data_IF_473623952365
#
_entry.id   IF_473623952365
#
_cell.length_a   1.000
_cell.length_b   1.000
_cell.length_c   1.000
_cell.angle_alpha   90.00
_cell.angle_beta   90.00
_cell.angle_gamma   90.00
#
_symmetry.space_group_name_H-M   'P 1'
#
loop_
_entity.id
_entity.type
_entity.pdbx_description
1 polymer ?
2 non-polymer ?
3 non-polymer ?
4 water ?
#
# COMPACT_ATOMS: atom_id res chain seq x y z
N UNK A 4 -17.72 -17.15 -19.37
CA UNK A 4 -17.35 -16.72 -17.97
C UNK A 4 -17.01 -15.22 -17.95
N UNK A 5 -17.79 -14.36 -17.24
CA UNK A 5 -17.60 -12.92 -17.31
C UNK A 5 -16.34 -12.48 -16.55
N UNK A 6 -15.70 -11.39 -16.98
CA UNK A 6 -14.52 -10.86 -16.27
C UNK A 6 -15.03 -10.12 -15.04
N UNK A 7 -14.33 -10.19 -13.90
CA UNK A 7 -14.81 -9.54 -12.70
C UNK A 7 -14.64 -8.03 -12.77
N UNK A 8 -15.52 -7.33 -12.06
CA UNK A 8 -15.52 -5.85 -11.87
C UNK A 8 -14.87 -5.52 -10.54
N UNK A 9 -14.83 -6.50 -9.63
CA UNK A 9 -14.29 -6.34 -8.26
C UNK A 9 -13.75 -7.69 -7.76
N UNK A 10 -12.65 -7.64 -7.00
CA UNK A 10 -12.02 -8.84 -6.40
C UNK A 10 -11.81 -8.55 -4.93
N UNK A 11 -11.61 -9.59 -4.16
CA UNK A 11 -11.21 -9.39 -2.75
C UNK A 11 -9.77 -9.83 -2.59
N UNK A 12 -9.08 -9.04 -1.78
CA UNK A 12 -7.64 -9.20 -1.54
C UNK A 12 -7.46 -9.35 -0.02
N UNK A 13 -6.78 -10.38 0.38
CA UNK A 13 -6.30 -10.61 1.76
C UNK A 13 -4.85 -10.10 1.86
N UNK A 14 -4.60 -9.29 2.87
CA UNK A 14 -3.24 -8.84 3.23
C UNK A 14 -2.96 -9.40 4.63
N UNK A 15 -1.86 -10.12 4.79
CA UNK A 15 -1.43 -10.53 6.15
C UNK A 15 -0.04 -10.01 6.43
N UNK A 16 0.21 -9.57 7.62
CA UNK A 16 1.58 -9.23 8.07
C UNK A 16 1.79 -9.91 9.41
N UNK A 17 2.93 -10.60 9.50
CA UNK A 17 3.30 -11.28 10.75
C UNK A 17 4.81 -11.26 10.93
N UNK A 18 5.25 -10.70 12.04
CA UNK A 18 6.64 -10.88 12.50
C UNK A 18 6.67 -12.14 13.34
N UNK A 19 7.30 -13.15 12.79
CA UNK A 19 7.28 -14.51 13.34
C UNK A 19 8.27 -14.67 14.49
N UNK A 20 9.10 -13.68 14.79
CA UNK A 20 10.01 -13.77 15.93
C UNK A 20 11.00 -14.92 15.81
N UNK A 21 11.37 -15.27 14.57
CA UNK A 21 12.39 -16.31 14.27
C UNK A 21 11.98 -17.64 14.89
N UNK A 22 10.68 -17.92 14.99
CA UNK A 22 10.17 -19.20 15.49
C UNK A 22 9.29 -19.80 14.44
N UNK A 23 9.26 -21.13 14.30
CA UNK A 23 8.31 -21.74 13.41
C UNK A 23 6.88 -21.50 13.88
N UNK A 24 5.94 -21.49 12.94
CA UNK A 24 4.54 -21.25 13.27
C UNK A 24 3.97 -22.47 13.96
N UNK A 25 2.80 -22.30 14.58
CA UNK A 25 2.09 -23.45 15.13
C UNK A 25 1.42 -24.23 14.01
N UNK A 26 0.89 -25.42 14.32
CA UNK A 26 0.36 -26.31 13.26
C UNK A 26 -0.90 -25.71 12.61
N UNK A 27 -1.64 -24.87 13.30
CA UNK A 27 -2.87 -24.28 12.69
C UNK A 27 -2.77 -22.76 12.68
N UNK A 28 -2.91 -22.17 11.49
CA UNK A 28 -2.85 -20.68 11.39
C UNK A 28 -4.06 -20.22 10.60
N UNK A 29 -5.07 -21.09 10.43
CA UNK A 29 -6.28 -20.75 9.64
C UNK A 29 -7.01 -19.47 10.12
N UNK A 30 -6.96 -19.15 11.41
CA UNK A 30 -7.66 -17.96 11.97
C UNK A 30 -7.14 -16.68 11.29
N UNK A 31 -5.86 -16.68 10.91
CA UNK A 31 -5.28 -15.52 10.21
C UNK A 31 -6.01 -15.28 8.90
N UNK A 32 -6.11 -16.31 8.08
CA UNK A 32 -6.68 -16.20 6.71
C UNK A 32 -8.19 -16.03 6.77
N UNK A 33 -8.79 -16.40 7.88
CA UNK A 33 -10.24 -16.19 8.11
C UNK A 33 -10.58 -14.83 8.74
N UNK A 34 -9.60 -14.00 9.04
CA UNK A 34 -9.82 -12.67 9.65
C UNK A 34 -10.61 -12.84 10.95
N UNK A 35 -10.15 -13.75 11.82
CA UNK A 35 -10.78 -14.05 13.12
C UNK A 35 -9.85 -13.59 14.26
N UNK A 36 -10.43 -12.98 15.28
CA UNK A 36 -9.71 -12.64 16.50
C UNK A 36 -10.26 -11.35 17.01
N UNK A 37 -9.40 -10.35 17.14
CA UNK A 37 -9.79 -9.00 17.63
C UNK A 37 -9.87 -8.03 16.45
N UNK A 38 -10.63 -6.95 16.64
CA UNK A 38 -10.70 -5.86 15.69
C UNK A 38 -11.93 -5.97 14.83
N UNK A 39 -11.78 -5.58 13.57
CA UNK A 39 -12.85 -5.61 12.55
C UNK A 39 -12.70 -6.96 11.83
N UNK A 40 -13.52 -7.94 12.23
CA UNK A 40 -13.37 -9.31 11.83
C UNK A 40 -14.39 -9.69 10.75
N UNK A 41 -14.10 -10.78 10.10
CA UNK A 41 -14.90 -11.30 8.97
C UNK A 41 -16.05 -12.18 9.51
N UNK A 42 -17.21 -12.04 8.90
CA UNK A 42 -18.43 -12.81 9.23
C UNK A 42 -18.17 -14.31 9.01
N UNK A 43 -18.64 -15.13 9.96
CA UNK A 43 -18.54 -16.61 9.86
C UNK A 43 -19.13 -17.15 8.55
N UNK A 44 -20.16 -16.50 8.07
CA UNK A 44 -20.88 -16.96 6.86
C UNK A 44 -19.98 -16.88 5.62
N UNK A 45 -18.86 -16.15 5.69
CA UNK A 45 -17.92 -16.02 4.55
C UNK A 45 -16.75 -16.99 4.65
N UNK A 46 -16.67 -17.84 5.68
CA UNK A 46 -15.44 -18.61 5.93
C UNK A 46 -15.01 -19.45 4.73
N UNK A 47 -15.95 -20.01 3.95
CA UNK A 47 -15.55 -20.95 2.89
C UNK A 47 -15.29 -20.21 1.59
N UNK A 48 -15.60 -18.91 1.55
CA UNK A 48 -15.49 -18.09 0.32
C UNK A 48 -14.06 -17.66 0.16
N UNK A 49 -13.33 -18.11 -0.87
CA UNK A 49 -11.92 -17.74 -1.00
C UNK A 49 -11.86 -16.27 -1.40
N UNK A 50 -10.85 -15.58 -0.89
CA UNK A 50 -10.39 -14.32 -1.49
C UNK A 50 -9.77 -14.65 -2.85
N UNK A 51 -9.76 -13.66 -3.71
CA UNK A 51 -9.19 -13.80 -5.06
C UNK A 51 -7.68 -13.92 -4.99
N UNK A 52 -7.06 -13.06 -4.17
CA UNK A 52 -5.59 -12.92 -4.02
C UNK A 52 -5.30 -12.90 -2.52
N UNK A 53 -4.29 -13.64 -2.08
CA UNK A 53 -3.74 -13.61 -0.72
C UNK A 53 -2.32 -13.11 -0.80
N UNK A 54 -2.01 -12.06 -0.06
CA UNK A 54 -0.64 -11.50 -0.01
C UNK A 54 -0.17 -11.61 1.42
N UNK A 55 0.93 -12.32 1.63
CA UNK A 55 1.38 -12.75 3.00
C UNK A 55 2.79 -12.22 3.27
N UNK A 56 2.90 -11.19 4.10
CA UNK A 56 4.18 -10.58 4.45
C UNK A 56 4.62 -11.12 5.79
N UNK A 57 5.83 -11.62 5.87
CA UNK A 57 6.44 -12.01 7.14
C UNK A 57 7.74 -11.24 7.36
N UNK A 58 8.07 -11.12 8.61
CA UNK A 58 9.35 -10.54 9.12
C UNK A 58 9.90 -11.53 10.13
N UNK A 59 11.21 -11.53 10.32
CA UNK A 59 11.85 -12.50 11.20
C UNK A 59 11.37 -13.91 10.87
N UNK A 60 11.26 -14.23 9.59
CA UNK A 60 10.73 -15.51 9.10
C UNK A 60 11.88 -16.52 9.06
N UNK A 61 11.79 -17.59 9.86
CA UNK A 61 12.90 -18.58 9.92
C UNK A 61 12.81 -19.72 8.92
N UNK A 62 11.73 -19.76 8.17
CA UNK A 62 11.42 -20.87 7.26
C UNK A 62 12.05 -20.67 5.90
N UNK A 63 12.26 -21.76 5.19
CA UNK A 63 12.59 -21.67 3.78
C UNK A 63 11.33 -21.23 3.01
N UNK A 64 11.50 -20.74 1.80
CA UNK A 64 10.37 -20.41 0.93
C UNK A 64 9.52 -21.65 0.74
N UNK A 65 10.16 -22.81 0.52
CA UNK A 65 9.42 -24.05 0.27
C UNK A 65 8.57 -24.41 1.50
N UNK A 66 9.17 -24.36 2.65
CA UNK A 66 8.50 -24.72 3.90
C UNK A 66 7.28 -23.81 4.13
N UNK A 67 7.47 -22.51 3.96
CA UNK A 67 6.34 -21.56 4.19
C UNK A 67 5.23 -21.71 3.15
N UNK A 68 5.61 -21.87 1.88
CA UNK A 68 4.63 -22.06 0.78
C UNK A 68 3.79 -23.31 1.06
N UNK A 69 4.42 -24.40 1.49
CA UNK A 69 3.73 -25.65 1.91
C UNK A 69 2.62 -25.27 2.89
N UNK A 70 3.00 -24.60 3.98
CA UNK A 70 2.09 -24.27 5.10
C UNK A 70 0.96 -23.38 4.61
N UNK A 71 1.29 -22.36 3.82
CA UNK A 71 0.27 -21.43 3.33
C UNK A 71 -0.71 -22.16 2.43
N UNK A 72 -0.24 -22.89 1.44
CA UNK A 72 -1.14 -23.56 0.48
C UNK A 72 -2.06 -24.57 1.20
N UNK A 73 -1.49 -25.32 2.15
CA UNK A 73 -2.25 -26.30 2.99
C UNK A 73 -3.36 -25.58 3.73
N UNK A 74 -3.05 -24.47 4.39
CA UNK A 74 -3.98 -23.68 5.23
C UNK A 74 -5.14 -23.11 4.38
N UNK A 75 -4.84 -22.70 3.14
CA UNK A 75 -5.91 -22.18 2.27
C UNK A 75 -6.71 -23.34 1.71
N UNK A 76 -6.07 -24.44 1.33
CA UNK A 76 -6.83 -25.62 0.82
C UNK A 76 -7.77 -26.13 1.91
N UNK A 77 -7.33 -26.19 3.15
CA UNK A 77 -8.20 -26.68 4.25
C UNK A 77 -9.40 -25.74 4.39
N UNK A 78 -9.19 -24.43 4.31
CA UNK A 78 -10.30 -23.46 4.43
C UNK A 78 -11.25 -23.57 3.24
N UNK A 79 -10.72 -23.56 2.04
CA UNK A 79 -11.51 -23.20 0.85
C UNK A 79 -11.76 -24.40 -0.08
N UNK A 80 -10.98 -25.46 0.08
CA UNK A 80 -10.92 -26.62 -0.86
C UNK A 80 -10.42 -26.17 -2.22
N UNK A 81 -9.71 -25.06 -2.27
CA UNK A 81 -9.08 -24.55 -3.52
C UNK A 81 -7.58 -24.68 -3.36
N UNK A 82 -6.93 -25.16 -4.41
CA UNK A 82 -5.47 -25.22 -4.53
C UNK A 82 -4.98 -23.93 -5.18
N UNK A 83 -4.47 -23.03 -4.37
CA UNK A 83 -4.05 -21.70 -4.87
C UNK A 83 -2.75 -21.84 -5.65
N UNK A 84 -2.58 -20.96 -6.63
CA UNK A 84 -1.39 -20.87 -7.47
C UNK A 84 -0.47 -19.80 -6.93
N UNK A 85 0.82 -20.05 -7.00
CA UNK A 85 1.83 -19.10 -6.55
C UNK A 85 2.05 -18.08 -7.66
N UNK A 86 1.78 -16.82 -7.39
CA UNK A 86 2.05 -15.70 -8.33
C UNK A 86 3.51 -15.32 -8.20
N UNK A 87 3.98 -15.11 -6.97
CA UNK A 87 5.33 -14.62 -6.72
C UNK A 87 5.71 -14.91 -5.28
N UNK A 88 7.00 -15.08 -5.06
CA UNK A 88 7.57 -15.15 -3.69
C UNK A 88 8.92 -14.46 -3.75
N UNK A 89 9.19 -13.57 -2.80
CA UNK A 89 10.47 -12.84 -2.76
C UNK A 89 10.88 -12.66 -1.32
N UNK A 90 12.15 -12.95 -1.04
CA UNK A 90 12.72 -12.87 0.31
C UNK A 90 13.98 -12.03 0.33
N UNK A 91 14.06 -11.09 1.25
CA UNK A 91 15.29 -10.37 1.59
C UNK A 91 15.61 -10.70 3.03
N UNK A 92 16.72 -11.36 3.28
CA UNK A 92 17.11 -11.76 4.64
C UNK A 92 15.97 -12.59 5.22
N UNK A 93 15.30 -12.10 6.26
CA UNK A 93 14.17 -12.82 6.88
C UNK A 93 12.84 -12.06 6.66
N UNK A 94 12.79 -11.18 5.66
CA UNK A 94 11.60 -10.44 5.21
C UNK A 94 11.06 -11.07 3.95
N UNK A 95 9.81 -11.49 3.93
CA UNK A 95 9.30 -12.29 2.81
C UNK A 95 7.91 -11.80 2.41
N UNK A 96 7.65 -11.92 1.11
CA UNK A 96 6.30 -11.70 0.55
C UNK A 96 5.92 -12.89 -0.33
N UNK A 97 4.72 -13.42 -0.12
CA UNK A 97 4.12 -14.48 -0.94
C UNK A 97 2.83 -13.96 -1.50
N UNK A 98 2.60 -14.12 -2.80
CA UNK A 98 1.31 -13.82 -3.43
C UNK A 98 0.77 -15.10 -4.00
N UNK A 99 -0.44 -15.41 -3.59
CA UNK A 99 -1.21 -16.58 -4.04
C UNK A 99 -2.51 -16.10 -4.67
N UNK A 100 -2.98 -16.79 -5.70
CA UNK A 100 -4.23 -16.43 -6.37
C UNK A 100 -5.03 -17.66 -6.73
N UNK A 101 -6.36 -17.50 -6.80
CA UNK A 101 -7.27 -18.56 -7.31
C UNK A 101 -6.68 -19.05 -8.62
N UNK A 102 -6.84 -20.35 -8.95
CA UNK A 102 -6.39 -20.84 -10.27
C UNK A 102 -7.09 -20.19 -11.47
N UNK A 103 -8.34 -19.81 -11.31
CA UNK A 103 -9.14 -19.19 -12.39
C UNK A 103 -8.50 -17.84 -12.78
N UNK A 104 -7.64 -17.27 -11.93
CA UNK A 104 -7.01 -15.95 -12.24
C UNK A 104 -5.68 -16.09 -12.96
N UNK A 105 -5.23 -17.30 -13.24
CA UNK A 105 -3.85 -17.50 -13.72
C UNK A 105 -3.59 -16.74 -15.04
N UNK A 106 -4.59 -16.72 -15.91
CA UNK A 106 -4.52 -16.07 -17.25
C UNK A 106 -5.15 -14.67 -17.19
N UNK A 107 -5.36 -14.13 -15.98
CA UNK A 107 -5.74 -12.69 -15.77
C UNK A 107 -4.52 -11.94 -15.22
N UNK A 108 -3.52 -12.66 -14.74
CA UNK A 108 -2.36 -12.08 -14.02
C UNK A 108 -1.15 -12.08 -14.94
N UNK A 109 -0.52 -10.94 -15.10
CA UNK A 109 0.67 -10.88 -15.96
C UNK A 109 1.61 -9.77 -15.47
N UNK A 110 2.73 -9.56 -16.15
CA UNK A 110 3.69 -8.47 -15.79
C UNK A 110 4.06 -8.57 -14.30
N UNK A 111 4.44 -9.74 -13.84
CA UNK A 111 4.79 -9.95 -12.42
C UNK A 111 6.19 -9.41 -12.22
N UNK A 112 6.34 -8.50 -11.25
CA UNK A 112 7.65 -7.94 -10.84
C UNK A 112 7.87 -8.32 -9.36
N UNK A 113 9.16 -8.34 -8.97
CA UNK A 113 9.57 -8.43 -7.56
C UNK A 113 10.76 -7.51 -7.40
N UNK A 114 10.93 -7.01 -6.19
CA UNK A 114 12.15 -6.23 -5.88
C UNK A 114 12.30 -6.16 -4.36
N UNK A 115 13.45 -5.68 -3.93
CA UNK A 115 13.69 -5.42 -2.50
C UNK A 115 14.51 -4.15 -2.39
N UNK A 116 14.43 -3.54 -1.23
CA UNK A 116 15.29 -2.42 -0.82
C UNK A 116 15.87 -2.75 0.53
N UNK A 117 17.18 -2.58 0.68
CA UNK A 117 17.89 -2.68 1.95
C UNK A 117 18.01 -1.30 2.55
N UNK A 118 17.54 -1.06 3.77
CA UNK A 118 17.61 0.31 4.35
C UNK A 118 18.89 0.51 5.17
N UNK A 119 19.25 1.76 5.45
CA UNK A 119 20.38 2.03 6.37
C UNK A 119 21.73 2.02 5.66
N UNK A 120 22.82 2.27 6.42
CA UNK A 120 24.22 2.28 5.93
C UNK A 120 25.10 1.63 7.00
N UNK A 121 25.89 0.61 6.64
CA UNK A 121 26.95 -0.02 7.48
C UNK A 121 26.35 -0.68 8.73
N UNK A 122 26.49 -0.05 9.91
CA UNK A 122 25.82 -0.41 11.21
C UNK A 122 24.37 -0.83 10.99
N UNK A 123 23.61 0.02 10.27
CA UNK A 123 22.13 -0.01 10.11
C UNK A 123 21.74 -0.78 8.84
N UNK A 124 22.70 -1.20 7.99
CA UNK A 124 22.45 -2.11 6.84
C UNK A 124 22.72 -3.55 7.28
N UNK A 125 21.73 -4.44 7.13
CA UNK A 125 21.96 -5.89 7.25
C UNK A 125 20.75 -6.66 7.67
N UNK A 126 19.71 -5.98 8.19
CA UNK A 126 18.50 -6.79 8.39
C UNK A 126 17.15 -6.13 8.08
N UNK A 127 17.09 -4.80 7.98
CA UNK A 127 15.82 -4.05 7.75
C UNK A 127 15.71 -3.66 6.27
N UNK A 128 14.47 -3.54 5.80
CA UNK A 128 14.21 -3.13 4.43
C UNK A 128 12.86 -3.60 4.01
N UNK A 129 12.68 -3.85 2.74
CA UNK A 129 11.35 -4.15 2.21
C UNK A 129 11.46 -5.10 1.05
N UNK A 130 10.42 -5.88 0.83
CA UNK A 130 10.26 -6.66 -0.41
C UNK A 130 8.95 -6.22 -1.02
N UNK A 131 8.83 -6.41 -2.32
CA UNK A 131 7.57 -6.08 -2.98
C UNK A 131 7.29 -6.89 -4.19
N UNK A 132 6.02 -6.90 -4.55
CA UNK A 132 5.52 -7.59 -5.74
C UNK A 132 4.54 -6.65 -6.44
N UNK A 133 4.57 -6.66 -7.77
CA UNK A 133 3.52 -6.04 -8.57
C UNK A 133 3.11 -6.93 -9.74
N UNK A 134 1.89 -6.71 -10.19
CA UNK A 134 1.41 -7.38 -11.41
C UNK A 134 0.20 -6.62 -11.91
N UNK A 135 -0.18 -6.96 -13.13
CA UNK A 135 -1.49 -6.58 -13.69
C UNK A 135 -2.48 -7.67 -13.42
N UNK A 136 -3.69 -7.31 -13.07
CA UNK A 136 -4.85 -8.22 -13.00
C UNK A 136 -5.82 -7.64 -14.02
N UNK A 137 -5.92 -8.28 -15.19
CA UNK A 137 -6.66 -7.69 -16.34
C UNK A 137 -6.16 -6.23 -16.53
N UNK A 138 -7.02 -5.24 -16.52
CA UNK A 138 -6.58 -3.87 -16.80
C UNK A 138 -6.11 -3.10 -15.58
N UNK A 139 -5.97 -3.77 -14.43
CA UNK A 139 -5.72 -3.09 -13.14
C UNK A 139 -4.33 -3.45 -12.66
N UNK A 140 -3.55 -2.44 -12.30
CA UNK A 140 -2.18 -2.64 -11.74
C UNK A 140 -2.28 -2.70 -10.21
N UNK A 141 -1.62 -3.68 -9.64
CA UNK A 141 -1.63 -3.96 -8.19
C UNK A 141 -0.20 -3.99 -7.70
N UNK A 142 0.10 -3.28 -6.62
CA UNK A 142 1.42 -3.33 -5.96
C UNK A 142 1.30 -3.67 -4.52
N UNK A 143 2.32 -4.34 -3.97
CA UNK A 143 2.30 -4.84 -2.60
C UNK A 143 3.70 -4.70 -2.04
N UNK A 144 3.80 -4.06 -0.86
CA UNK A 144 5.08 -3.80 -0.21
C UNK A 144 5.00 -4.36 1.20
N UNK A 145 5.94 -5.23 1.56
CA UNK A 145 6.12 -5.69 2.94
C UNK A 145 7.43 -5.14 3.47
N UNK A 146 7.36 -4.24 4.44
CA UNK A 146 8.56 -3.59 5.00
C UNK A 146 8.71 -3.96 6.47
N UNK A 147 9.96 -4.12 6.87
CA UNK A 147 10.38 -4.28 8.28
C UNK A 147 11.23 -3.05 8.56
N UNK A 148 10.69 -2.05 9.25
CA UNK A 148 11.41 -0.79 9.47
C UNK A 148 12.20 -0.86 10.79
N UNK A 149 13.02 0.17 11.01
CA UNK A 149 13.92 0.26 12.15
C UNK A 149 13.10 0.13 13.42
N UNK A 150 13.64 -0.60 14.39
CA UNK A 150 12.99 -0.83 15.71
C UNK A 150 13.37 0.27 16.68
N UNK A 151 12.64 0.34 17.77
CA UNK A 151 12.96 1.20 18.92
C UNK A 151 12.06 2.38 19.04
N UNK A 152 11.56 2.70 20.22
CA UNK A 152 10.64 3.82 20.43
C UNK A 152 11.24 5.15 20.01
N UNK A 153 12.56 5.26 20.14
CA UNK A 153 13.30 6.54 19.97
C UNK A 153 13.56 6.84 18.49
N UNK A 154 13.27 5.89 17.59
CA UNK A 154 13.73 5.96 16.18
C UNK A 154 12.60 6.19 15.18
N UNK A 155 11.60 6.97 15.53
CA UNK A 155 10.51 7.23 14.55
C UNK A 155 11.06 7.95 13.31
N UNK A 156 12.02 8.87 13.48
CA UNK A 156 12.56 9.61 12.31
C UNK A 156 13.29 8.64 11.36
N UNK A 157 14.04 7.69 11.91
CA UNK A 157 14.71 6.63 11.11
C UNK A 157 13.67 5.84 10.34
N UNK A 158 12.57 5.47 10.99
CA UNK A 158 11.50 4.73 10.28
C UNK A 158 11.01 5.59 9.12
N UNK A 159 10.83 6.88 9.32
CA UNK A 159 10.30 7.75 8.26
C UNK A 159 11.30 7.78 7.08
N UNK A 160 12.58 7.81 7.40
CA UNK A 160 13.66 7.77 6.39
C UNK A 160 13.61 6.43 5.68
N UNK A 161 13.43 5.33 6.42
CA UNK A 161 13.35 4.00 5.79
C UNK A 161 12.19 3.98 4.78
N UNK A 162 11.03 4.51 5.16
CA UNK A 162 9.87 4.64 4.29
C UNK A 162 10.24 5.37 2.99
N UNK A 163 10.92 6.52 3.11
CA UNK A 163 11.23 7.32 1.90
C UNK A 163 12.22 6.54 1.02
N UNK A 164 13.22 5.89 1.63
CA UNK A 164 14.16 5.08 0.80
C UNK A 164 13.43 3.96 0.08
N UNK A 165 12.51 3.29 0.76
CA UNK A 165 11.78 2.18 0.11
C UNK A 165 10.94 2.75 -1.05
N UNK A 166 10.21 3.83 -0.76
CA UNK A 166 9.34 4.57 -1.71
C UNK A 166 10.17 4.85 -2.98
N UNK A 167 11.36 5.41 -2.78
CA UNK A 167 12.21 5.90 -3.88
C UNK A 167 12.79 4.76 -4.69
N UNK A 168 13.25 3.71 -4.02
CA UNK A 168 14.18 2.78 -4.67
C UNK A 168 13.55 1.45 -5.00
N UNK A 169 12.32 1.16 -4.56
CA UNK A 169 11.73 -0.13 -4.91
C UNK A 169 11.28 -0.04 -6.36
N UNK A 170 11.75 -0.92 -7.21
CA UNK A 170 11.55 -0.86 -8.67
C UNK A 170 10.45 -1.85 -9.06
N UNK A 171 9.19 -1.44 -8.99
CA UNK A 171 8.05 -2.31 -9.34
C UNK A 171 7.25 -1.61 -10.42
N UNK A 172 6.35 -2.37 -11.02
CA UNK A 172 5.41 -1.81 -12.00
C UNK A 172 6.09 -1.44 -13.30
N UNK A 173 5.43 -0.57 -14.05
CA UNK A 173 5.80 -0.27 -15.46
C UNK A 173 6.99 0.67 -15.49
N UNK A 174 8.15 0.15 -15.92
CA UNK A 174 9.39 0.97 -15.96
C UNK A 174 9.24 2.16 -16.90
N UNK A 175 8.36 2.15 -17.83
CA UNK A 175 8.12 3.30 -18.73
C UNK A 175 7.59 4.50 -17.92
N UNK A 176 7.05 4.25 -16.73
CA UNK A 176 6.53 5.37 -15.90
C UNK A 176 7.69 6.00 -15.15
N UNK A 177 8.72 6.46 -15.86
CA UNK A 177 10.03 6.76 -15.27
C UNK A 177 9.96 7.89 -14.27
N UNK A 178 9.10 8.91 -14.38
CA UNK A 178 9.08 9.98 -13.38
C UNK A 178 8.39 9.55 -12.07
N UNK A 179 7.78 8.37 -12.06
CA UNK A 179 6.85 8.02 -10.97
C UNK A 179 7.45 6.94 -10.11
N UNK A 180 7.34 7.13 -8.80
CA UNK A 180 7.69 6.09 -7.82
C UNK A 180 6.50 5.15 -7.57
N UNK A 181 6.69 4.16 -6.70
CA UNK A 181 5.61 3.18 -6.46
C UNK A 181 4.33 3.82 -5.96
N UNK A 182 4.39 5.01 -5.37
CA UNK A 182 3.15 5.64 -4.83
C UNK A 182 2.24 6.15 -5.96
N UNK A 183 2.70 6.12 -7.21
CA UNK A 183 1.86 6.49 -8.36
C UNK A 183 1.75 5.40 -9.41
N UNK A 184 2.44 4.28 -9.30
CA UNK A 184 2.45 3.34 -10.45
C UNK A 184 1.28 2.36 -10.47
N UNK A 185 0.47 2.28 -9.42
CA UNK A 185 -0.54 1.21 -9.29
C UNK A 185 -1.92 1.79 -9.06
N UNK A 186 -2.91 1.15 -9.64
CA UNK A 186 -4.33 1.41 -9.36
C UNK A 186 -4.57 1.27 -7.83
N UNK A 187 -3.99 0.21 -7.27
CA UNK A 187 -4.09 -0.07 -5.83
C UNK A 187 -2.71 -0.47 -5.34
N UNK A 188 -2.24 0.21 -4.29
CA UNK A 188 -0.94 -0.10 -3.66
C UNK A 188 -1.25 -0.41 -2.19
N UNK A 189 -0.80 -1.57 -1.74
CA UNK A 189 -0.91 -1.99 -0.33
C UNK A 189 0.48 -2.00 0.25
N UNK A 190 0.66 -1.36 1.40
CA UNK A 190 1.95 -1.28 2.08
C UNK A 190 1.71 -1.74 3.52
N UNK A 191 2.41 -2.76 3.93
CA UNK A 191 2.18 -3.43 5.21
C UNK A 191 3.52 -3.89 5.75
N UNK A 192 3.50 -4.34 6.98
CA UNK A 192 4.69 -4.93 7.57
C UNK A 192 4.78 -4.68 9.07
N UNK A 193 5.96 -5.03 9.59
CA UNK A 193 6.37 -4.56 10.93
C UNK A 193 6.99 -3.19 10.76
N UNK A 194 6.11 -2.20 10.73
CA UNK A 194 6.52 -0.80 10.54
C UNK A 194 7.15 -0.27 11.81
N UNK A 195 6.92 -0.89 12.96
CA UNK A 195 7.74 -0.69 14.16
C UNK A 195 7.48 0.67 14.81
N UNK A 196 6.40 1.38 14.45
CA UNK A 196 6.03 2.58 15.20
C UNK A 196 5.41 2.18 16.54
N UNK A 197 5.68 2.98 17.57
CA UNK A 197 5.36 2.63 18.95
C UNK A 197 4.35 3.60 19.53
N UNK A 198 3.79 3.18 20.66
CA UNK A 198 2.92 4.05 21.48
C UNK A 198 3.88 4.86 22.36
N UNK A 199 3.98 6.15 22.09
CA UNK A 199 4.95 7.07 22.74
C UNK A 199 4.33 7.61 24.01
N UNK A 200 4.50 6.87 25.10
CA UNK A 200 4.06 7.27 26.45
C UNK A 200 5.26 7.00 27.33
N UNK A 201 5.32 7.61 28.54
CA UNK A 201 6.47 7.37 29.42
C UNK A 201 6.52 5.89 29.83
N UNK A 202 7.74 5.35 30.01
CA UNK A 202 7.97 3.90 30.23
C UNK A 202 7.39 3.46 31.57
N UNK A 203 7.27 4.41 32.52
CA UNK A 203 6.71 4.17 33.87
C UNK A 203 5.17 4.19 33.83
N UNK A 204 4.57 4.50 32.67
CA UNK A 204 3.13 4.26 32.42
C UNK A 204 2.87 2.84 31.86
N UNK A 205 3.85 1.94 31.83
CA UNK A 205 3.67 0.59 31.26
C UNK A 205 2.44 -0.11 31.85
N UNK A 206 2.32 -0.17 33.17
CA UNK A 206 1.24 -0.96 33.79
C UNK A 206 -0.08 -0.27 33.49
N UNK A 207 -0.10 1.05 33.46
CA UNK A 207 -1.32 1.80 33.10
C UNK A 207 -1.75 1.46 31.68
N UNK A 208 -0.79 1.38 30.77
CA UNK A 208 -1.10 0.97 29.35
C UNK A 208 -1.71 -0.43 29.31
N UNK A 209 -1.10 -1.36 30.02
CA UNK A 209 -1.61 -2.74 30.07
C UNK A 209 -3.04 -2.77 30.58
N UNK A 210 -3.35 -1.99 31.62
CA UNK A 210 -4.71 -2.00 32.20
C UNK A 210 -5.70 -1.38 31.20
N UNK A 211 -5.29 -0.37 30.41
CA UNK A 211 -6.15 0.16 29.33
C UNK A 211 -6.43 -0.93 28.30
N UNK A 212 -5.38 -1.67 27.92
CA UNK A 212 -5.58 -2.77 26.96
C UNK A 212 -6.56 -3.83 27.48
N UNK A 213 -6.45 -4.23 28.73
CA UNK A 213 -7.37 -5.22 29.32
C UNK A 213 -8.81 -4.72 29.33
N UNK A 214 -9.01 -3.41 29.40
CA UNK A 214 -10.35 -2.77 29.38
C UNK A 214 -10.81 -2.51 27.95
N UNK A 215 -9.99 -2.89 26.96
CA UNK A 215 -10.28 -2.60 25.54
C UNK A 215 -10.51 -1.11 25.32
N UNK A 216 -9.77 -0.25 25.99
CA UNK A 216 -9.89 1.21 25.86
C UNK A 216 -8.63 1.68 25.16
N UNK A 217 -8.69 1.73 23.83
CA UNK A 217 -7.48 2.00 23.01
C UNK A 217 -7.34 3.49 22.70
N UNK A 218 -8.33 4.35 22.98
CA UNK A 218 -8.34 5.74 22.49
C UNK A 218 -7.11 6.51 22.99
N UNK A 219 -6.79 6.43 24.28
CA UNK A 219 -5.69 7.22 24.85
C UNK A 219 -4.36 6.62 24.41
N UNK A 220 -4.36 5.35 23.95
CA UNK A 220 -3.11 4.78 23.43
C UNK A 220 -2.93 5.20 21.96
N UNK A 221 -3.99 5.07 21.13
CA UNK A 221 -3.88 5.43 19.69
C UNK A 221 -3.55 6.90 19.52
N UNK A 222 -3.98 7.78 20.43
CA UNK A 222 -3.63 9.22 20.32
C UNK A 222 -2.11 9.41 20.51
N UNK A 223 -1.35 8.40 20.94
CA UNK A 223 0.11 8.48 21.10
C UNK A 223 0.81 7.53 20.13
N UNK A 224 0.06 6.86 19.27
CA UNK A 224 0.70 5.96 18.27
C UNK A 224 1.53 6.81 17.30
N UNK A 225 2.80 6.48 17.16
CA UNK A 225 3.70 7.29 16.36
C UNK A 225 3.31 7.26 14.89
N UNK A 226 2.79 6.17 14.35
CA UNK A 226 2.45 6.19 12.93
C UNK A 226 1.25 7.13 12.70
N UNK A 227 0.19 7.04 13.49
CA UNK A 227 -0.94 8.00 13.38
C UNK A 227 -0.43 9.45 13.55
N UNK A 228 0.42 9.75 14.52
CA UNK A 228 0.85 11.16 14.73
C UNK A 228 1.74 11.58 13.59
N UNK A 229 2.73 10.79 13.16
CA UNK A 229 3.58 11.15 12.04
C UNK A 229 2.77 11.36 10.76
N UNK A 230 1.77 10.50 10.52
CA UNK A 230 0.89 10.62 9.34
C UNK A 230 0.09 11.94 9.44
N UNK A 231 -0.41 12.27 10.63
CA UNK A 231 -1.25 13.49 10.81
C UNK A 231 -0.40 14.74 10.54
N UNK A 232 0.90 14.68 10.86
CA UNK A 232 1.83 15.80 10.64
C UNK A 232 2.49 15.72 9.28
N UNK A 233 2.06 14.80 8.41
CA UNK A 233 2.52 14.67 7.02
C UNK A 233 4.01 14.38 6.98
N UNK A 234 4.49 13.57 7.90
CA UNK A 234 5.93 13.19 7.94
C UNK A 234 6.18 11.87 7.22
N UNK A 235 5.12 11.10 6.93
CA UNK A 235 5.26 9.72 6.41
C UNK A 235 3.93 9.28 5.83
N UNK A 236 3.94 8.38 4.84
CA UNK A 236 2.73 7.78 4.30
C UNK A 236 1.72 8.83 3.85
N UNK A 237 2.20 9.92 3.25
CA UNK A 237 1.29 10.94 2.76
C UNK A 237 0.39 10.32 1.69
N UNK A 238 -0.90 10.55 1.81
CA UNK A 238 -1.94 10.15 0.85
C UNK A 238 -2.23 8.66 0.93
N UNK A 239 -1.77 7.98 1.99
CA UNK A 239 -2.23 6.60 2.27
C UNK A 239 -3.37 6.61 3.26
N UNK A 240 -4.14 5.52 3.26
CA UNK A 240 -5.27 5.29 4.18
C UNK A 240 -4.90 4.15 5.14
N UNK A 241 -5.52 4.13 6.32
CA UNK A 241 -5.47 2.98 7.21
C UNK A 241 -6.85 2.89 7.83
N UNK A 242 -7.35 1.67 7.96
CA UNK A 242 -8.64 1.39 8.67
C UNK A 242 -8.45 1.69 10.16
N UNK A 243 -9.51 2.16 10.83
CA UNK A 243 -9.46 2.37 12.28
C UNK A 243 -9.01 1.10 12.97
N UNK A 244 -8.13 1.28 13.95
CA UNK A 244 -7.61 0.17 14.76
C UNK A 244 -8.55 -0.08 15.93
N UNK A 245 -9.04 -1.31 16.03
CA UNK A 245 -10.00 -1.70 17.11
C UNK A 245 -9.54 -2.99 17.77
N UNK A 246 -8.28 -3.35 17.60
CA UNK A 246 -7.65 -4.55 18.20
C UNK A 246 -6.52 -4.10 19.14
N UNK A 247 -6.15 -4.97 20.08
CA UNK A 247 -5.10 -4.63 21.05
C UNK A 247 -3.76 -4.52 20.33
N UNK A 248 -2.82 -3.78 20.92
CA UNK A 248 -1.44 -3.77 20.43
C UNK A 248 -0.94 -5.20 20.18
N UNK A 249 -0.19 -5.36 19.06
CA UNK A 249 0.21 -6.67 18.58
C UNK A 249 1.62 -7.03 19.01
N UNK A 250 2.24 -6.19 19.79
CA UNK A 250 3.63 -6.35 20.25
C UNK A 250 3.70 -5.66 21.62
N UNK A 251 4.54 -6.11 22.58
CA UNK A 251 5.38 -7.28 22.54
C UNK A 251 4.85 -8.30 23.54
N UNK A 252 4.46 -9.47 23.07
CA UNK A 252 3.87 -10.52 23.93
C UNK A 252 4.93 -11.49 24.42
N UNK A 253 4.69 -12.06 25.59
CA UNK A 253 5.37 -13.31 25.99
C UNK A 253 4.88 -14.40 25.05
N UNK A 254 5.77 -15.27 24.57
CA UNK A 254 5.39 -16.37 23.66
C UNK A 254 4.56 -17.41 24.40
N UNK A 255 3.73 -18.11 23.65
CA UNK A 255 2.91 -19.29 24.04
C UNK A 255 1.67 -18.87 24.85
N UNK A 256 1.49 -17.60 25.15
CA UNK A 256 0.19 -17.09 25.67
C UNK A 256 -0.13 -15.81 24.91
N UNK A 257 -1.31 -15.21 25.07
CA UNK A 257 -1.45 -13.75 24.76
C UNK A 257 -1.84 -12.99 26.03
N UNK A 258 -1.61 -13.61 27.18
CA UNK A 258 -2.10 -13.03 28.46
C UNK A 258 -1.16 -11.95 28.95
N UNK A 259 0.08 -11.89 28.44
CA UNK A 259 1.12 -11.04 29.04
C UNK A 259 1.87 -10.26 27.97
N UNK A 260 1.97 -8.96 28.19
CA UNK A 260 2.90 -8.10 27.43
C UNK A 260 4.25 -8.10 28.13
N UNK A 261 5.31 -8.32 27.37
CA UNK A 261 6.72 -8.34 27.86
C UNK A 261 7.34 -7.01 27.47
N UNK A 262 7.33 -6.02 28.35
CA UNK A 262 7.77 -4.65 27.99
C UNK A 262 9.07 -4.19 28.63
N UNK A 263 9.49 -4.86 29.70
CA UNK A 263 10.64 -4.41 30.55
C UNK A 263 11.95 -4.53 29.77
N UNK A 264 12.91 -3.63 30.05
CA UNK A 264 14.23 -3.64 29.40
C UNK A 264 15.01 -4.84 29.90
N UNK A 265 15.68 -5.48 28.96
CA UNK A 265 16.45 -6.75 29.14
C UNK A 265 17.74 -6.66 28.32
N UNK A 266 18.78 -7.42 28.69
CA UNK A 266 19.97 -7.43 27.82
C UNK A 266 19.57 -7.78 26.39
N UNK A 267 18.63 -8.72 26.21
CA UNK A 267 18.18 -9.21 24.88
C UNK A 267 17.51 -8.07 24.10
N UNK A 268 17.01 -7.03 24.77
CA UNK A 268 16.39 -5.88 24.07
C UNK A 268 17.36 -4.72 23.89
N UNK A 269 18.66 -4.91 24.20
CA UNK A 269 19.56 -3.76 24.21
C UNK A 269 19.21 -2.79 25.31
N UNK A 270 18.63 -3.28 26.39
CA UNK A 270 18.18 -2.46 27.53
C UNK A 270 17.19 -1.40 27.09
N UNK A 271 16.33 -1.77 26.14
CA UNK A 271 15.20 -0.94 25.67
C UNK A 271 13.92 -1.48 26.33
N UNK A 272 12.97 -0.55 26.58
CA UNK A 272 11.57 -0.88 26.88
C UNK A 272 10.86 -1.08 25.55
N UNK A 273 9.97 -2.04 25.57
CA UNK A 273 9.03 -2.26 24.44
C UNK A 273 7.62 -2.09 24.99
N UNK A 274 7.18 -0.88 25.21
CA UNK A 274 5.78 -0.65 25.64
C UNK A 274 4.88 -1.25 24.57
N UNK A 275 3.72 -1.80 24.94
CA UNK A 275 2.75 -2.34 23.97
C UNK A 275 2.50 -1.35 22.85
N UNK A 276 2.58 -1.86 21.63
CA UNK A 276 2.54 -1.02 20.43
C UNK A 276 1.85 -1.73 19.28
N UNK A 277 1.33 -0.91 18.38
CA UNK A 277 0.78 -1.40 17.11
C UNK A 277 1.88 -1.37 16.04
N UNK A 278 2.83 -2.28 16.18
CA UNK A 278 3.97 -2.38 15.23
C UNK A 278 3.52 -2.81 13.85
N UNK A 279 2.46 -3.57 13.75
CA UNK A 279 2.14 -4.42 12.59
C UNK A 279 0.91 -3.88 11.88
N UNK A 280 1.06 -3.38 10.66
CA UNK A 280 0.07 -2.46 10.09
C UNK A 280 -0.15 -2.77 8.62
N UNK A 281 -1.30 -2.35 8.13
CA UNK A 281 -1.66 -2.40 6.69
C UNK A 281 -2.22 -1.06 6.29
N UNK A 282 -1.63 -0.46 5.29
CA UNK A 282 -2.07 0.80 4.69
C UNK A 282 -2.26 0.61 3.19
N UNK A 283 -3.03 1.48 2.59
CA UNK A 283 -3.19 1.44 1.13
C UNK A 283 -3.33 2.81 0.52
N UNK A 284 -3.13 2.82 -0.78
CA UNK A 284 -3.32 4.02 -1.59
C UNK A 284 -3.84 3.55 -2.92
N UNK A 285 -5.01 4.03 -3.31
CA UNK A 285 -5.62 3.73 -4.60
C UNK A 285 -5.82 5.01 -5.38
N UNK A 286 -5.81 4.89 -6.69
CA UNK A 286 -6.06 6.04 -7.58
C UNK A 286 -7.41 6.62 -7.21
N UNK A 287 -7.59 7.93 -7.47
CA UNK A 287 -8.82 8.62 -7.16
C UNK A 287 -10.04 7.96 -7.81
N UNK A 288 -11.11 7.84 -7.02
CA UNK A 288 -12.46 7.39 -7.45
C UNK A 288 -12.41 5.96 -7.95
N UNK A 289 -11.43 5.17 -7.52
CA UNK A 289 -11.51 3.71 -7.72
C UNK A 289 -12.07 3.08 -6.44
N UNK A 290 -12.95 2.13 -6.62
CA UNK A 290 -13.55 1.39 -5.50
C UNK A 290 -12.47 0.67 -4.71
N UNK A 291 -12.42 0.94 -3.41
CA UNK A 291 -11.58 0.16 -2.46
C UNK A 291 -12.23 0.29 -1.11
N UNK A 292 -12.56 -0.83 -0.51
CA UNK A 292 -13.25 -0.86 0.80
C UNK A 292 -12.58 -1.89 1.69
N UNK A 293 -12.09 -1.45 2.84
CA UNK A 293 -11.58 -2.39 3.85
C UNK A 293 -12.73 -3.14 4.50
N UNK A 294 -12.69 -4.46 4.39
CA UNK A 294 -13.72 -5.38 4.93
C UNK A 294 -13.32 -5.91 6.31
N UNK A 295 -12.03 -5.98 6.62
CA UNK A 295 -11.53 -6.52 7.90
C UNK A 295 -10.17 -5.88 8.19
N UNK A 296 -9.89 -5.71 9.47
CA UNK A 296 -8.58 -5.21 9.94
C UNK A 296 -8.48 -5.61 11.39
N UNK A 297 -7.62 -6.57 11.68
CA UNK A 297 -7.58 -7.10 13.04
C UNK A 297 -6.38 -7.93 13.29
N UNK A 298 -6.36 -8.59 14.44
CA UNK A 298 -5.24 -9.47 14.83
C UNK A 298 -5.77 -10.79 15.30
N UNK A 299 -5.00 -11.84 15.14
CA UNK A 299 -5.43 -13.14 15.65
C UNK A 299 -5.14 -13.16 17.15
N UNK A 300 -5.85 -14.05 17.82
CA UNK A 300 -5.75 -14.27 19.27
C UNK A 300 -5.15 -15.65 19.59
N UNK A 301 -5.07 -16.56 18.62
CA UNK A 301 -4.75 -17.97 18.89
C UNK A 301 -3.42 -18.41 18.27
N UNK A 302 -2.60 -17.50 17.77
CA UNK A 302 -1.29 -17.84 17.15
C UNK A 302 -0.25 -17.16 18.02
N UNK A 303 0.52 -17.94 18.77
CA UNK A 303 1.26 -17.46 19.97
C UNK A 303 2.77 -17.71 19.90
N UNK A 304 3.26 -18.29 18.78
CA UNK A 304 4.69 -18.69 18.67
C UNK A 304 5.61 -17.48 18.70
N UNK A 305 5.13 -16.31 18.27
CA UNK A 305 5.94 -15.10 18.17
C UNK A 305 5.61 -14.15 19.31
N UNK A 306 6.47 -13.17 19.51
CA UNK A 306 6.20 -12.02 20.38
C UNK A 306 5.31 -10.98 19.68
N UNK A 307 4.99 -11.19 18.40
CA UNK A 307 3.95 -10.43 17.68
C UNK A 307 2.76 -11.33 17.38
N UNK A 308 1.57 -10.75 17.37
CA UNK A 308 0.40 -11.40 16.75
C UNK A 308 0.28 -11.03 15.29
N UNK A 309 -0.11 -12.02 14.47
CA UNK A 309 -0.47 -11.75 13.08
C UNK A 309 -1.56 -10.68 12.97
N UNK A 310 -1.47 -9.91 11.92
CA UNK A 310 -2.47 -8.91 11.53
C UNK A 310 -3.02 -9.31 10.17
N UNK A 311 -4.32 -9.15 10.00
CA UNK A 311 -5.01 -9.34 8.73
C UNK A 311 -5.74 -8.08 8.33
N UNK A 312 -5.84 -7.90 7.04
CA UNK A 312 -6.74 -6.90 6.46
C UNK A 312 -7.30 -7.46 5.15
N UNK A 313 -8.56 -7.21 4.89
CA UNK A 313 -9.14 -7.60 3.60
C UNK A 313 -9.81 -6.42 2.96
N UNK A 314 -9.81 -6.47 1.64
CA UNK A 314 -10.31 -5.39 0.80
C UNK A 314 -11.14 -5.91 -0.37
N UNK A 315 -12.19 -5.17 -0.70
CA UNK A 315 -12.91 -5.28 -1.99
C UNK A 315 -12.36 -4.19 -2.91
N UNK A 316 -11.73 -4.57 -4.04
CA UNK A 316 -11.00 -3.64 -4.92
C UNK A 316 -11.58 -3.69 -6.32
N UNK A 317 -11.92 -2.54 -6.85
CA UNK A 317 -12.37 -2.43 -8.23
C UNK A 317 -11.29 -2.79 -9.20
N UNK A 318 -11.68 -3.53 -10.25
CA UNK A 318 -10.80 -3.97 -11.34
C UNK A 318 -11.53 -3.74 -12.65
N UNK A 319 -10.77 -3.57 -13.70
CA UNK A 319 -11.30 -3.34 -15.05
C UNK A 319 -10.81 -4.46 -15.95
N UNK A 320 -11.53 -4.66 -17.06
CA UNK A 320 -11.27 -5.73 -18.05
C UNK A 320 -10.17 -5.27 -19.02
N UNK A 321 -9.51 -6.24 -19.66
CA UNK A 321 -8.50 -5.99 -20.72
C UNK A 321 -9.27 -5.61 -21.99
N UNK A 322 -9.48 -4.32 -22.20
CA UNK A 322 -10.35 -3.78 -23.28
C UNK A 322 -9.72 -3.91 -24.66
N UNK A 323 -10.50 -4.49 -25.60
CA UNK A 323 -10.24 -4.51 -27.06
C UNK A 323 -11.45 -3.86 -27.76
N UNK A 324 -11.21 -2.87 -28.63
CA UNK A 324 -12.22 -2.37 -29.60
C UNK A 324 -11.74 -2.71 -31.02
N UNK A 325 -12.49 -2.31 -32.04
CA UNK A 325 -12.14 -2.47 -33.48
C UNK A 325 -10.88 -1.62 -33.75
N UNK A 326 -10.69 -0.53 -32.99
CA UNK A 326 -9.59 0.47 -33.13
C UNK A 326 -8.45 0.10 -32.16
N UNK A 327 -8.37 0.74 -30.99
CA UNK A 327 -7.32 0.42 -29.99
C UNK A 327 -7.55 -0.95 -29.34
N UNK A 328 -6.51 -1.66 -28.84
CA UNK A 328 -5.09 -1.26 -28.99
C UNK A 328 -4.40 -1.32 -30.37
N UNK A 329 -3.46 -0.40 -30.62
CA UNK A 329 -2.61 -0.39 -31.84
C UNK A 329 -3.05 0.63 -32.84
N UNK A 330 -3.91 1.54 -32.42
CA UNK A 330 -4.31 2.74 -33.18
C UNK A 330 -5.03 3.64 -32.17
N UNK A 331 -5.27 4.92 -32.53
CA UNK A 331 -6.11 5.85 -31.73
C UNK A 331 -7.59 5.58 -32.07
N UNK A 332 -8.50 6.22 -31.33
CA UNK A 332 -9.96 6.18 -31.59
C UNK A 332 -10.41 7.63 -31.79
N UNK A 333 -10.34 8.11 -33.02
CA UNK A 333 -10.57 9.54 -33.38
C UNK A 333 -11.75 10.09 -32.56
N UNK A 334 -12.68 9.24 -32.11
CA UNK A 334 -13.91 9.67 -31.41
C UNK A 334 -13.59 10.12 -29.98
N UNK A 335 -12.36 9.91 -29.50
CA UNK A 335 -11.93 10.20 -28.11
C UNK A 335 -10.94 11.37 -28.03
N UNK A 336 -11.06 12.22 -27.01
CA UNK A 336 -10.02 13.23 -26.71
C UNK A 336 -10.12 13.68 -25.24
N UNK A 337 -8.97 14.11 -24.71
CA UNK A 337 -8.88 14.74 -23.38
C UNK A 337 -8.23 16.11 -23.56
N UNK A 338 -8.94 17.14 -23.16
CA UNK A 338 -8.44 18.54 -23.21
C UNK A 338 -8.32 19.07 -21.79
N UNK A 339 -7.18 19.70 -21.52
CA UNK A 339 -6.89 20.47 -20.28
C UNK A 339 -7.03 21.98 -20.57
N UNK A 340 -7.81 22.68 -19.75
CA UNK A 340 -8.09 24.13 -19.89
C UNK A 340 -7.58 24.83 -18.65
N UNK A 341 -7.06 26.07 -18.78
CA UNK A 341 -6.79 26.97 -17.63
C UNK A 341 -6.03 26.18 -16.54
N UNK A 342 -5.01 25.44 -16.92
CA UNK A 342 -4.25 24.65 -15.90
C UNK A 342 -3.05 25.44 -15.39
N UNK A 343 -2.75 25.25 -14.11
CA UNK A 343 -1.51 25.79 -13.53
C UNK A 343 -1.04 24.86 -12.40
N UNK A 344 0.26 24.78 -12.31
CA UNK A 344 0.93 24.09 -11.20
C UNK A 344 1.36 25.16 -10.21
N UNK A 345 1.22 24.89 -8.94
CA UNK A 345 1.78 25.73 -7.87
C UNK A 345 2.89 24.90 -7.25
N UNK A 346 4.14 25.39 -7.26
CA UNK A 346 5.25 24.58 -6.74
C UNK A 346 5.88 25.24 -5.54
N UNK A 347 6.33 24.44 -4.59
CA UNK A 347 7.05 24.91 -3.37
C UNK A 347 8.54 25.19 -3.66
N UNK A 348 9.08 24.80 -4.79
CA UNK A 348 10.50 25.01 -5.18
C UNK A 348 10.92 26.48 -5.16
N UNK A 349 12.18 26.71 -4.80
CA UNK A 349 12.80 28.05 -4.84
C UNK A 349 13.53 28.24 -6.16
N UNK A 350 13.61 27.20 -7.00
CA UNK A 350 14.37 27.24 -8.29
C UNK A 350 13.66 28.16 -9.28
N UNK A 351 14.41 28.69 -10.25
CA UNK A 351 13.89 29.44 -11.44
C UNK A 351 14.47 28.78 -12.70
N UNK A 352 13.88 27.64 -13.08
CA UNK A 352 13.96 26.98 -14.40
C UNK A 352 12.57 27.08 -15.04
N UNK A 353 12.47 26.87 -16.34
CA UNK A 353 11.19 26.63 -17.00
C UNK A 353 10.77 25.17 -16.67
N UNK A 354 9.47 24.92 -16.72
CA UNK A 354 8.88 23.58 -16.49
C UNK A 354 8.02 23.21 -17.67
N UNK A 355 7.95 21.91 -17.95
CA UNK A 355 6.97 21.29 -18.87
C UNK A 355 6.31 20.12 -18.15
N UNK A 356 5.21 19.63 -18.71
CA UNK A 356 4.48 18.47 -18.14
C UNK A 356 4.73 17.24 -18.99
N UNK A 357 4.65 16.08 -18.35
CA UNK A 357 4.42 14.81 -19.08
C UNK A 357 3.12 14.18 -18.60
N UNK A 358 2.31 13.72 -19.54
CA UNK A 358 1.06 12.99 -19.29
C UNK A 358 1.32 11.53 -19.60
N UNK A 359 1.18 10.66 -18.61
CA UNK A 359 1.35 9.20 -18.78
C UNK A 359 0.07 8.46 -18.46
N UNK A 360 -0.34 7.55 -19.31
CA UNK A 360 -1.53 6.73 -19.03
C UNK A 360 -1.54 5.55 -19.97
N UNK A 361 -2.02 4.41 -19.46
CA UNK A 361 -2.30 3.18 -20.24
C UNK A 361 -3.29 3.48 -21.37
N UNK A 362 -4.10 4.52 -21.25
CA UNK A 362 -5.08 4.89 -22.31
C UNK A 362 -4.40 5.63 -23.47
N UNK A 363 -3.11 5.97 -23.37
CA UNK A 363 -2.33 6.64 -24.46
C UNK A 363 -1.36 5.64 -25.08
N UNK A 364 -1.01 5.82 -26.35
CA UNK A 364 -0.03 4.91 -27.00
C UNK A 364 1.34 5.13 -26.37
N UNK A 365 1.67 6.37 -26.04
CA UNK A 365 2.90 6.69 -25.29
C UNK A 365 2.71 8.04 -24.59
N UNK A 366 3.60 8.34 -23.68
CA UNK A 366 3.45 9.57 -22.87
C UNK A 366 3.55 10.81 -23.76
N UNK A 367 2.97 11.87 -23.29
CA UNK A 367 2.91 13.15 -24.05
C UNK A 367 3.60 14.24 -23.26
N UNK A 368 4.47 14.99 -23.93
CA UNK A 368 5.28 16.07 -23.32
C UNK A 368 4.75 17.43 -23.80
N UNK A 369 4.29 18.27 -22.86
CA UNK A 369 3.73 19.60 -23.14
C UNK A 369 4.86 20.56 -23.53
N UNK A 370 4.43 21.73 -24.00
CA UNK A 370 5.28 22.93 -24.12
C UNK A 370 5.60 23.40 -22.71
N UNK A 371 6.64 24.22 -22.60
CA UNK A 371 6.96 24.92 -21.34
C UNK A 371 5.78 25.80 -20.91
N UNK A 372 5.52 25.83 -19.62
CA UNK A 372 4.60 26.78 -19.01
C UNK A 372 5.22 28.16 -18.82
N UNK A 373 4.39 29.12 -18.41
CA UNK A 373 4.81 30.50 -18.08
C UNK A 373 4.85 30.67 -16.56
N UNK A 374 6.06 30.89 -16.04
CA UNK A 374 6.32 31.12 -14.59
C UNK A 374 5.80 32.49 -14.18
N UNK A 375 5.02 32.53 -13.12
CA UNK A 375 4.65 33.77 -12.39
C UNK A 375 4.98 33.57 -10.91
N UNK A 376 5.06 34.66 -10.15
CA UNK A 376 5.23 34.68 -8.68
C UNK A 376 3.84 34.77 -8.04
N UNK A 377 3.45 33.80 -7.19
CA UNK A 377 2.24 33.82 -6.36
C UNK A 377 2.32 34.84 -5.22
N UNK A 378 1.17 35.22 -4.63
CA UNK A 378 1.02 36.30 -3.62
C UNK A 378 1.85 35.98 -2.37
N UNK A 379 1.89 34.71 -1.95
CA UNK A 379 2.54 34.27 -0.68
C UNK A 379 3.92 33.65 -1.00
N UNK A 380 4.63 34.14 -2.03
CA UNK A 380 6.02 33.73 -2.33
C UNK A 380 6.15 32.67 -3.43
N UNK A 381 5.09 31.89 -3.72
CA UNK A 381 5.16 30.58 -4.43
C UNK A 381 5.52 30.73 -5.91
N UNK A 382 5.95 29.65 -6.53
CA UNK A 382 6.07 29.61 -8.01
C UNK A 382 4.77 29.06 -8.60
N UNK A 383 4.18 29.79 -9.53
CA UNK A 383 2.97 29.35 -10.27
C UNK A 383 3.40 29.16 -11.69
N UNK A 384 3.16 27.99 -12.25
CA UNK A 384 3.48 27.70 -13.65
C UNK A 384 2.17 27.64 -14.41
N UNK A 385 1.95 28.59 -15.32
CA UNK A 385 0.67 28.68 -16.07
C UNK A 385 0.80 27.93 -17.40
N UNK A 386 -0.16 27.08 -17.71
CA UNK A 386 -0.19 26.38 -19.01
C UNK A 386 -1.30 26.93 -19.91
N UNK A 387 -2.23 27.69 -19.35
CA UNK A 387 -3.41 28.25 -20.05
C UNK A 387 -4.16 27.16 -20.82
N UNK A 388 -4.28 27.35 -22.13
CA UNK A 388 -5.02 26.48 -23.08
C UNK A 388 -3.96 25.89 -24.02
N UNK A 389 -2.69 25.91 -23.61
CA UNK A 389 -1.53 25.53 -24.46
C UNK A 389 -1.35 24.00 -24.46
N UNK A 390 -1.96 23.27 -23.51
CA UNK A 390 -1.62 21.84 -23.29
C UNK A 390 -2.09 20.99 -24.48
N UNK A 391 -1.32 19.95 -24.88
CA UNK A 391 -1.69 19.12 -26.01
C UNK A 391 -3.06 18.44 -25.77
N UNK A 392 -3.75 18.17 -26.87
CA UNK A 392 -5.01 17.39 -26.83
C UNK A 392 -4.60 15.93 -26.79
N UNK A 393 -5.02 15.15 -25.77
CA UNK A 393 -4.59 13.74 -25.60
C UNK A 393 -5.53 12.86 -26.39
N UNK A 394 -4.95 11.90 -27.11
CA UNK A 394 -5.67 11.01 -28.04
C UNK A 394 -5.66 9.62 -27.47
N UNK A 395 -6.74 9.21 -26.77
CA UNK A 395 -6.80 7.89 -26.19
C UNK A 395 -7.01 6.83 -27.27
N UNK A 396 -6.54 5.62 -26.96
CA UNK A 396 -6.49 4.43 -27.86
C UNK A 396 -7.89 3.86 -28.04
N UNK A 397 -8.75 4.10 -27.07
CA UNK A 397 -10.16 3.63 -27.07
C UNK A 397 -11.05 4.78 -26.58
N UNK A 398 -12.18 5.02 -27.25
CA UNK A 398 -13.07 6.17 -27.01
C UNK A 398 -14.31 5.73 -26.24
N UNK A 399 -14.53 4.41 -26.15
CA UNK A 399 -15.71 3.87 -25.45
C UNK A 399 -15.73 4.42 -24.03
N UNK A 400 -16.82 5.08 -23.60
CA UNK A 400 -16.89 5.65 -22.25
C UNK A 400 -16.79 4.60 -21.16
N UNK A 401 -17.22 3.35 -21.41
CA UNK A 401 -17.13 2.27 -20.40
C UNK A 401 -15.65 1.96 -20.11
N UNK A 402 -14.79 2.26 -21.05
CA UNK A 402 -13.33 2.14 -20.82
C UNK A 402 -12.81 3.47 -20.30
N UNK A 403 -13.10 4.56 -20.98
CA UNK A 403 -12.26 5.76 -20.79
C UNK A 403 -12.56 6.39 -19.43
N UNK A 404 -13.80 6.34 -18.94
CA UNK A 404 -14.17 6.99 -17.67
C UNK A 404 -13.47 6.24 -16.52
N UNK A 405 -13.01 5.01 -16.73
CA UNK A 405 -12.31 4.23 -15.67
C UNK A 405 -10.79 4.50 -15.65
N UNK A 406 -10.26 5.33 -16.54
CA UNK A 406 -8.81 5.53 -16.67
C UNK A 406 -8.34 6.71 -15.83
N UNK A 407 -7.04 6.84 -15.77
CA UNK A 407 -6.37 7.88 -14.98
C UNK A 407 -5.18 8.43 -15.77
N UNK A 408 -4.93 9.73 -15.58
CA UNK A 408 -3.75 10.41 -16.19
C UNK A 408 -2.78 10.76 -15.10
N UNK A 409 -1.57 10.19 -15.17
CA UNK A 409 -0.46 10.59 -14.30
C UNK A 409 0.16 11.85 -14.91
N UNK A 410 0.50 12.79 -14.06
CA UNK A 410 1.13 14.06 -14.49
C UNK A 410 2.45 14.21 -13.76
N UNK A 411 3.51 14.50 -14.49
CA UNK A 411 4.79 14.92 -13.92
C UNK A 411 5.11 16.32 -14.43
N UNK A 412 5.53 17.17 -13.53
CA UNK A 412 6.06 18.51 -13.92
C UNK A 412 7.58 18.42 -13.82
N UNK A 413 8.24 18.69 -14.94
CA UNK A 413 9.70 18.46 -15.09
C UNK A 413 10.41 19.77 -15.39
N UNK A 414 11.59 19.93 -14.83
CA UNK A 414 12.49 21.05 -15.16
C UNK A 414 13.00 20.91 -16.60
N UNK A 415 12.92 21.97 -17.39
CA UNK A 415 13.53 22.01 -18.76
C UNK A 415 15.05 21.86 -18.68
N UNK A 416 15.68 22.36 -17.63
CA UNK A 416 17.16 22.42 -17.46
C UNK A 416 17.68 21.01 -17.16
N UNK A 417 16.95 20.21 -16.38
CA UNK A 417 17.52 18.96 -15.83
C UNK A 417 16.71 17.73 -16.25
N UNK A 418 15.48 17.93 -16.74
CA UNK A 418 14.50 16.87 -17.09
C UNK A 418 14.16 16.03 -15.83
N UNK A 419 14.39 16.68 -14.65
CA UNK A 419 14.04 15.97 -13.39
C UNK A 419 12.61 16.36 -12.99
N UNK A 420 11.83 15.33 -12.50
CA UNK A 420 10.47 15.64 -11.99
C UNK A 420 10.57 16.42 -10.68
N UNK A 421 9.81 17.50 -10.61
CA UNK A 421 9.62 18.29 -9.37
C UNK A 421 8.32 17.90 -8.67
N UNK A 422 7.48 17.12 -9.32
CA UNK A 422 6.19 16.75 -8.72
C UNK A 422 5.41 15.83 -9.62
N UNK A 423 4.68 14.93 -8.98
CA UNK A 423 3.90 13.88 -9.62
C UNK A 423 2.52 13.84 -9.00
N UNK A 424 1.53 13.59 -9.81
CA UNK A 424 0.14 13.44 -9.33
C UNK A 424 -0.70 12.66 -10.29
N UNK A 425 -1.99 12.56 -10.03
CA UNK A 425 -2.87 11.66 -10.77
C UNK A 425 -4.25 12.28 -10.87
N UNK A 426 -4.81 12.23 -12.05
CA UNK A 426 -6.17 12.76 -12.36
C UNK A 426 -7.06 11.62 -12.80
N UNK A 427 -8.19 11.43 -12.14
CA UNK A 427 -9.21 10.45 -12.59
C UNK A 427 -10.01 11.00 -13.78
N UNK A 428 -10.35 10.13 -14.70
CA UNK A 428 -11.30 10.44 -15.82
C UNK A 428 -12.74 10.05 -15.47
N UNK A 429 -13.01 9.70 -14.22
CA UNK A 429 -14.36 9.28 -13.74
C UNK A 429 -15.21 10.53 -13.50
N UNK A 430 -15.50 11.28 -14.57
CA UNK A 430 -16.10 12.63 -14.50
C UNK A 430 -17.62 12.56 -14.32
N UNK A 431 -18.16 13.65 -13.82
CA UNK A 431 -19.61 13.85 -13.65
C UNK A 431 -20.30 14.01 -15.01
N UNK A 432 -19.58 14.39 -16.03
CA UNK A 432 -20.11 14.73 -17.38
C UNK A 432 -19.00 14.59 -18.40
N UNK A 433 -19.34 14.34 -19.67
CA UNK A 433 -18.43 14.42 -20.83
C UNK A 433 -18.79 15.67 -21.65
N UNK A 434 -17.87 16.09 -22.50
CA UNK A 434 -18.06 17.25 -23.41
C UNK A 434 -18.39 18.49 -22.56
N UNK A 435 -17.91 18.56 -21.31
CA UNK A 435 -18.26 19.60 -20.30
C UNK A 435 -16.97 20.02 -19.59
N UNK A 436 -16.70 21.30 -19.42
CA UNK A 436 -15.51 21.75 -18.64
C UNK A 436 -15.74 21.48 -17.17
N UNK A 437 -14.87 20.72 -16.51
CA UNK A 437 -15.06 20.37 -15.09
C UNK A 437 -13.74 20.60 -14.36
N UNK A 438 -13.80 21.01 -13.08
CA UNK A 438 -12.58 21.21 -12.32
C UNK A 438 -11.81 19.88 -12.16
N UNK A 439 -10.50 19.95 -12.27
CA UNK A 439 -9.59 18.84 -11.86
C UNK A 439 -8.57 19.38 -10.86
N UNK A 440 -7.99 18.47 -10.10
CA UNK A 440 -7.03 18.81 -9.04
C UNK A 440 -6.25 17.55 -8.69
N UNK A 441 -4.94 17.71 -8.47
CA UNK A 441 -4.17 16.70 -7.73
C UNK A 441 -3.12 17.42 -6.91
N UNK A 442 -2.82 16.91 -5.71
CA UNK A 442 -1.57 17.32 -5.09
C UNK A 442 -0.41 16.76 -5.92
N UNK A 443 0.74 17.41 -5.82
CA UNK A 443 1.99 16.93 -6.46
C UNK A 443 2.94 16.55 -5.36
N UNK A 444 3.58 15.38 -5.51
CA UNK A 444 4.61 14.92 -4.58
C UNK A 444 5.89 14.62 -5.36
N UNK A 445 6.98 14.59 -4.63
CA UNK A 445 8.26 14.07 -5.16
C UNK A 445 8.98 13.38 -4.01
N UNK A 446 9.42 12.17 -4.27
CA UNK A 446 9.93 11.27 -3.21
C UNK A 446 8.89 11.16 -2.09
N UNK A 447 7.62 11.19 -2.47
CA UNK A 447 6.49 10.97 -1.56
C UNK A 447 6.24 12.15 -0.63
N UNK A 448 6.95 13.29 -0.79
CA UNK A 448 6.72 14.55 -0.04
C UNK A 448 5.97 15.56 -0.90
N UNK A 449 5.12 16.34 -0.25
CA UNK A 449 4.33 17.35 -0.97
C UNK A 449 5.24 18.42 -1.57
N UNK A 450 5.12 18.68 -2.85
CA UNK A 450 5.93 19.67 -3.56
C UNK A 450 5.07 20.72 -4.25
N UNK A 451 3.76 20.55 -4.26
CA UNK A 451 2.92 21.51 -4.98
C UNK A 451 1.57 20.94 -5.27
N UNK A 452 0.93 21.55 -6.22
CA UNK A 452 -0.46 21.26 -6.64
C UNK A 452 -0.63 21.49 -8.13
N UNK A 453 -1.55 20.76 -8.73
CA UNK A 453 -1.91 20.99 -10.14
C UNK A 453 -3.42 21.09 -10.19
N UNK A 454 -3.91 22.15 -10.84
CA UNK A 454 -5.39 22.35 -10.91
C UNK A 454 -5.72 23.01 -12.23
N UNK A 455 -6.98 22.85 -12.62
CA UNK A 455 -7.41 23.39 -13.92
C UNK A 455 -8.75 22.83 -14.23
N UNK A 456 -9.04 22.74 -15.51
CA UNK A 456 -10.28 22.09 -15.93
C UNK A 456 -9.95 21.09 -17.02
N UNK A 457 -10.83 20.12 -17.15
CA UNK A 457 -10.74 19.05 -18.16
C UNK A 457 -12.04 19.07 -18.97
N UNK A 458 -11.91 18.56 -20.20
CA UNK A 458 -13.05 18.36 -21.13
C UNK A 458 -12.78 17.01 -21.80
N UNK A 459 -13.62 16.01 -21.50
CA UNK A 459 -13.42 14.63 -21.99
C UNK A 459 -14.47 14.33 -23.05
N UNK A 460 -14.00 13.91 -24.21
CA UNK A 460 -14.83 13.45 -25.37
C UNK A 460 -14.76 11.93 -25.43
N UNK A 461 -15.90 11.25 -25.34
CA UNK A 461 -15.98 9.78 -25.52
C UNK A 461 -16.86 9.56 -26.74
N UNK A 462 -17.00 8.32 -27.18
CA UNK A 462 -17.89 7.96 -28.33
C UNK A 462 -19.37 8.17 -27.97
N UNK A 463 -19.73 8.38 -26.69
CA UNK A 463 -21.14 8.70 -26.34
C UNK A 463 -21.34 10.23 -26.14
X LIG B 1 -6.98 11.57 5.40
X LIG B 1 -5.55 10.33 2.35
X LIG B 1 -5.74 12.38 1.10
X LIG B 1 -6.51 12.29 3.40
X LIG B 1 -7.72 12.82 7.41
X LIG B 1 -6.79 13.20 8.56
X LIG B 1 -5.65 12.26 8.98
X LIG B 1 -4.69 11.83 8.08
X LIG B 1 -3.66 11.01 8.51
X LIG B 1 -3.59 10.62 9.84
X LIG B 1 -4.54 11.05 10.74
X LIG B 1 -5.56 11.88 10.30
X LIG B 1 -6.14 10.96 3.49
X LIG B 1 -5.38 11.05 1.18
X LIG B 1 -6.32 13.01 2.20
X LIG B 1 -7.45 11.55 6.77
X LIG B 1 -6.44 10.53 4.74
X LIG B 1 -7.03 12.63 4.60
X LIG C 1 -7.61 0.62 -13.68
X LIG C 1 -8.35 -0.64 -13.46
X LIG C 1 -8.63 1.88 -12.99
X LIG C 1 -7.89 1.11 -15.36
X LIG D 1 -2.25 4.26 -15.54
X LIG D 1 -2.86 4.50 -16.88
X LIG D 1 -0.51 3.99 -15.88
X LIG D 1 -2.08 5.85 -14.86
X LIG E 1 -2.53 12.15 -5.70
X LIG E 1 -1.72 11.07 -6.41
X LIG E 1 -2.90 11.55 -4.08
X LIG E 1 -4.14 12.07 -6.41
#
# INVERSE_FOLDING_TARGET
SMEQPEPDMITIFIGTWNMGNAPPPKKITSWFLSKGQGKTRDDSADYIPHDIYVIGTQEDPLSEKEWLEILKHSLQEITSVTFKTVAIHTLWNIRIVVLAKPEHENRISHICTDNVKTGIANTLGNKGAVGVSFMFNGTSLGFVNSHLTSGSEKKLRRNQNYMNILRFLALGDKKLSPFNITHRFTHLFWFGDLNYRVDLPTWEAETIIQKIKQQQYADLLSHDQLLTERREQKVFLHFEEEEITFAPTYRFERLTRDKYAYTKQKATGMKYNLPSWCDRVLWKSYPLVHVVCQSYGSTSDIMTSDHSPVFATFEAGVTSQFVSKNGPGTVDSQGQIEFLRCYATLKTKSQTKFYLEFHSSCLESFVKSQEGENEEGSEGELVVKFGETLPKLKPIISDPEYLLDQHILISIKSSDSDESYGEGCIALRLEATETQLPIYTPLTHHGELTGHFQGEIKLQTSQ
WNG C10 C13 C15 C17 C01 C02 C03 C04 C05 C06 C07 C08 C12 C14 C16 N09 N11 N18
DMS S O C1 C2
DMS S O C1 C2
DMS S O C1 C2
#
